data_IF_223343977851
#
_entry.id   IF_223343977851
#
_cell.length_a   1.000
_cell.length_b   1.000
_cell.length_c   1.000
_cell.angle_alpha   90.00
_cell.angle_beta   90.00
_cell.angle_gamma   90.00
#
_symmetry.space_group_name_H-M   'P 1'
#
loop_
_entity.id
_entity.type
_entity.pdbx_description
1 polymer ?
#
# COMPACT_ATOMS: atom_id res chain seq x y z
N UNK A 1 13.56 22.16 -2.02
CA UNK A 1 13.24 21.17 -1.90
C UNK A 1 12.05 20.37 -1.43
N UNK A 2 10.81 20.41 -1.81
CA UNK A 2 9.90 20.76 -0.68
C UNK A 2 9.70 19.15 -0.30
N UNK A 3 9.94 18.80 0.72
CA UNK A 3 9.99 17.98 1.89
C UNK A 3 8.18 17.51 1.60
N UNK A 4 7.85 16.33 1.09
CA UNK A 4 6.60 15.82 1.03
C UNK A 4 6.33 14.70 2.88
N UNK A 5 5.48 15.76 3.45
CA UNK A 5 5.37 15.00 4.81
C UNK A 5 4.31 13.94 4.31
N UNK A 6 5.19 13.14 4.79
CA UNK A 6 4.58 11.91 4.70
C UNK A 6 3.62 11.89 5.89
N UNK A 7 2.58 11.85 5.65
CA UNK A 7 1.87 12.10 7.10
C UNK A 7 1.67 10.96 8.09
N UNK A 8 1.18 10.89 9.15
CA UNK A 8 1.83 10.33 10.24
C UNK A 8 1.05 8.76 10.05
N UNK A 9 -0.30 8.67 9.61
CA UNK A 9 -1.15 7.30 9.03
C UNK A 9 -0.09 6.50 8.18
N UNK A 10 0.95 6.98 7.45
CA UNK A 10 1.69 6.17 6.53
C UNK A 10 2.67 5.90 7.08
N UNK A 11 3.37 6.73 7.84
CA UNK A 11 4.67 6.54 8.99
C UNK A 11 4.25 5.17 9.70
N UNK A 12 3.29 5.28 10.37
CA UNK A 12 2.69 4.09 10.86
C UNK A 12 2.55 2.78 10.28
N UNK A 13 2.12 2.84 9.51
CA UNK A 13 1.80 1.94 8.46
C UNK A 13 2.93 1.21 7.87
N UNK A 14 3.85 2.23 7.80
CA UNK A 14 5.20 1.53 7.29
C UNK A 14 6.43 1.18 8.07
N UNK A 15 6.33 1.77 9.27
CA UNK A 15 6.50 1.26 10.30
C UNK A 15 6.33 -0.17 11.06
N UNK A 16 4.88 -0.16 10.97
CA UNK A 16 4.23 -1.05 11.21
C UNK A 16 3.92 -2.58 10.30
N UNK A 17 4.39 -1.97 8.87
CA UNK A 17 4.40 -3.10 8.68
C UNK A 17 5.62 -4.17 7.87
N UNK A 18 6.95 -2.78 8.21
CA UNK A 18 8.11 -3.51 8.27
C UNK A 18 8.65 -4.03 8.94
N UNK A 19 8.05 -3.98 10.33
CA UNK A 19 8.34 -4.83 11.68
C UNK A 19 7.46 -6.75 11.46
N UNK A 20 6.46 -6.17 11.12
CA UNK A 20 5.27 -7.56 10.98
C UNK A 20 5.87 -8.28 9.49
N UNK A 21 6.32 -7.39 8.68
CA UNK A 21 7.09 -8.33 7.44
C UNK A 21 8.73 -8.65 7.28
N UNK A 22 8.84 -8.37 8.52
CA UNK A 22 10.65 -8.22 8.61
C UNK A 22 11.32 -9.62 8.10
N UNK A 23 10.59 -10.33 8.47
CA UNK A 23 10.65 -11.95 8.01
C UNK A 23 10.35 -12.63 6.28
N UNK A 24 10.12 -11.30 5.69
CA UNK A 24 9.94 -11.84 4.12
C UNK A 24 10.96 -10.56 3.62
N UNK A 25 11.93 -10.94 3.00
CA UNK A 25 13.12 -10.17 2.83
C UNK A 25 12.95 -10.11 0.59
N UNK A 26 11.65 -10.61 0.23
CA UNK A 26 11.22 -10.53 -1.09
C UNK A 26 10.52 -9.29 -0.89
N UNK A 27 10.06 -9.26 -0.05
CA UNK A 27 9.15 -7.49 0.14
C UNK A 27 9.30 -6.86 -0.47
N UNK A 28 8.86 -6.33 -0.86
CA UNK A 28 9.17 -4.09 -1.36
C UNK A 28 8.05 -3.49 -0.75
N UNK A 29 8.17 -2.47 -0.29
CA UNK A 29 7.37 -1.82 1.01
C UNK A 29 7.61 -0.72 0.46
N UNK A 30 6.86 0.44 -0.17
CA UNK A 30 6.79 1.61 -0.78
C UNK A 30 5.89 2.59 -0.39
N UNK A 31 6.17 3.96 0.73
CA UNK A 31 4.90 5.10 0.97
C UNK A 31 4.83 5.14 -0.98
N UNK A 32 3.21 5.56 -1.30
CA UNK A 32 3.01 6.00 -2.36
C UNK A 32 2.04 7.54 -1.73
N UNK A 33 2.75 8.47 -2.01
CA UNK A 33 2.10 10.06 -2.73
C UNK A 33 0.35 9.72 -3.26
N UNK A 34 -0.36 10.45 -2.51
CA UNK A 34 -0.90 10.29 -3.87
C UNK A 34 -0.62 11.37 -4.95
N UNK A 35 -1.12 10.51 -6.17
CA UNK A 35 -0.58 10.82 -7.58
C UNK A 35 -1.72 12.19 -8.01
N UNK A 36 -0.89 13.68 -8.44
CA UNK A 36 -1.93 14.85 -8.52
C UNK A 36 -2.14 14.63 -10.18
N UNK A 37 -1.45 13.38 -10.52
CA UNK A 37 -1.81 13.37 -12.15
C UNK A 37 -3.22 13.00 -12.44
N UNK A 38 -3.91 13.46 -12.80
CA UNK A 38 -5.03 13.16 -13.38
C UNK A 38 -4.85 11.81 -14.41
N UNK A 39 -5.87 10.93 -14.57
CA UNK A 39 -5.77 9.84 -15.78
C UNK A 39 -5.35 10.12 -17.01
N UNK A 40 -4.22 9.81 -17.29
CA UNK A 40 -3.61 9.81 -18.87
C UNK A 40 -4.67 8.57 -19.16
N UNK A 41 -5.70 9.05 -20.70
CA UNK A 41 -6.32 8.07 -21.66
C UNK A 41 -5.95 6.76 -22.20
N UNK A 42 -4.42 7.58 -22.48
CA UNK A 42 -3.63 6.87 -23.27
C UNK A 42 -2.79 5.51 -22.92
N UNK A 43 -3.00 5.21 -21.72
CA UNK A 43 -1.91 4.24 -21.16
C UNK A 43 -2.63 3.09 -20.88
N UNK A 44 -2.44 1.20 -21.01
CA UNK A 44 -2.85 0.36 -20.65
C UNK A 44 -2.18 0.58 -18.96
N UNK A 45 -3.59 0.42 -18.40
CA UNK A 45 -3.59 0.37 -17.16
C UNK A 45 -3.48 -0.95 -16.61
N UNK A 46 -2.34 -1.84 -16.15
CA UNK A 46 -2.28 -2.82 -15.52
C UNK A 46 -2.61 -2.89 -13.65
N UNK A 47 -3.42 -2.53 -13.77
CA UNK A 47 -4.30 -2.25 -12.48
C UNK A 47 -5.51 -3.01 -12.30
N UNK A 48 -6.14 -3.10 -11.34
CA UNK A 48 -7.43 -4.11 -11.30
C UNK A 48 -8.51 -3.11 -11.68
N UNK A 49 -9.36 -3.55 -12.46
CA UNK A 49 -10.39 -2.83 -13.22
C UNK A 49 -11.97 -2.55 -12.15
N UNK A 50 -11.61 -3.18 -11.12
CA UNK A 50 -12.63 -2.26 -10.43
C UNK A 50 -12.37 -1.70 -9.28
N UNK A 51 -10.96 -0.93 -9.03
CA UNK A 51 -10.65 -0.29 -8.29
C UNK A 51 -9.95 1.53 -8.63
N UNK A 52 -10.98 2.21 -9.70
CA UNK A 52 -11.25 3.53 -9.79
C UNK A 52 -10.23 4.43 -9.33
N UNK A 53 -10.33 4.07 -7.95
CA UNK A 53 -9.21 5.33 -6.77
C UNK A 53 -7.85 5.19 -6.40
N UNK A 54 -7.85 3.88 -7.00
CA UNK A 54 -5.84 3.76 -6.34
C UNK A 54 -4.72 4.85 -6.47
N UNK A 55 -4.96 5.28 -7.47
CA UNK A 55 -4.04 6.47 -7.91
C UNK A 55 -4.03 8.12 -6.94
N UNK A 56 -5.44 7.98 -6.64
CA UNK A 56 -5.54 9.08 -6.29
C UNK A 56 -5.43 8.72 -4.00
N UNK A 57 -5.54 7.68 -3.67
CA UNK A 57 -5.14 7.45 -2.33
C UNK A 57 -4.23 7.39 -2.15
N UNK A 58 -3.61 7.97 -0.33
CA UNK A 58 -2.20 8.02 0.37
C UNK A 58 -2.43 6.80 0.79
N UNK A 59 -1.08 6.48 0.97
CA UNK A 59 -0.90 4.75 1.35
C UNK A 59 0.38 4.37 1.42
N UNK A 60 0.79 3.02 1.63
CA UNK A 60 1.64 2.05 1.40
C UNK A 60 1.27 0.50 0.77
N UNK A 61 1.97 0.39 -0.27
CA UNK A 61 2.27 -0.50 -0.87
C UNK A 61 2.87 -1.49 -0.62
N UNK A 62 2.53 -2.74 -0.34
CA UNK A 62 3.71 -3.62 -0.15
C UNK A 62 3.69 -4.85 -1.42
N UNK A 63 4.69 -4.80 -2.24
CA UNK A 63 4.56 -6.09 -3.77
C UNK A 63 5.74 -7.26 -2.89
N UNK A 64 5.05 -8.05 -4.01
CA UNK A 64 5.61 -9.43 -3.53
C UNK A 64 5.68 -10.19 -5.12
N UNK A 65 6.91 -10.43 -5.23
CA UNK A 65 6.98 -11.19 -6.56
C UNK A 65 5.60 -10.29 -7.86
N UNK A 66 5.15 -10.99 -8.39
CA UNK A 66 4.01 -10.40 -9.13
C UNK A 66 2.58 -9.83 -8.29
N UNK A 67 2.68 -10.57 -7.08
CA UNK A 67 1.48 -9.29 -6.40
C UNK A 67 1.94 -7.97 -5.59
N UNK A 68 0.60 -7.52 -5.70
CA UNK A 68 0.76 -6.29 -5.28
C UNK A 68 -0.48 -5.94 -4.65
N UNK A 69 -0.35 -5.51 -3.41
CA UNK A 69 -0.72 -4.85 -2.05
C UNK A 69 -0.67 -3.81 -1.63
N UNK A 70 -2.35 -2.81 -1.28
CA UNK A 70 -2.12 -1.42 -0.66
C UNK A 70 -2.80 -1.45 0.42
N UNK A 71 -2.18 -0.46 0.80
CA UNK A 71 -2.34 -0.26 1.91
C UNK A 71 -3.08 1.29 2.09
N UNK A 72 -4.62 1.47 2.32
CA UNK A 72 -4.75 2.82 2.27
C UNK A 72 -4.90 3.55 3.50
N UNK A 73 -3.93 4.72 3.51
CA UNK A 73 -3.67 5.55 4.97
C UNK A 73 -4.94 5.95 5.78
N UNK A 74 -6.32 5.91 5.51
CA UNK A 74 -7.49 6.44 5.69
C UNK A 74 -7.76 4.69 6.92
N UNK A 75 -7.29 4.20 6.40
CA UNK A 75 -7.69 2.40 7.97
C UNK A 75 -7.09 3.04 8.68
N UNK A 76 -5.55 3.86 8.73
CA UNK A 76 -5.38 3.83 10.16
C UNK A 76 -6.15 5.06 10.60
N UNK A 77 -6.67 5.74 9.82
CA UNK A 77 -7.57 7.70 10.51
C UNK A 77 -9.09 6.82 10.90
N UNK A 78 -9.56 5.94 9.94
CA UNK A 78 -11.09 5.29 10.40
C UNK A 78 -10.69 4.35 11.38
N UNK A 79 -9.46 3.97 11.94
CA UNK A 79 -9.17 3.14 12.86
C UNK A 79 -9.34 1.67 12.36
N UNK A 80 -9.87 0.99 11.14
CA UNK A 80 -9.55 0.03 10.72
C UNK A 80 -8.79 -0.70 10.35
N UNK A 81 -8.12 -1.10 11.38
CA UNK A 81 -6.72 -1.74 11.82
C UNK A 81 -7.35 -3.18 11.58
N UNK A 82 -8.37 -3.89 11.56
CA UNK A 82 -8.67 -4.69 10.98
C UNK A 82 -8.75 -5.10 9.53
N UNK A 83 -8.55 -4.77 8.90
CA UNK A 83 -8.62 -4.60 7.75
C UNK A 83 -6.64 -4.70 7.32
N UNK A 84 -5.70 -4.29 7.85
CA UNK A 84 -4.66 -4.11 7.89
C UNK A 84 -4.31 -5.57 8.32
N UNK A 85 -4.23 -5.96 9.41
CA UNK A 85 -4.38 -7.32 9.58
C UNK A 85 -4.66 -8.26 8.84
N UNK A 86 -6.04 -8.35 8.56
CA UNK A 86 -6.65 -9.44 7.37
C UNK A 86 -5.65 -9.52 6.11
N UNK A 87 -5.35 -8.49 5.61
CA UNK A 87 -4.55 -8.55 4.49
C UNK A 87 -2.84 -8.52 4.31
N UNK A 88 -2.43 -8.25 5.84
CA UNK A 88 -1.09 -8.60 6.04
C UNK A 88 -0.80 -10.43 6.35
N UNK A 89 -1.96 -10.94 6.65
CA UNK A 89 -2.13 -12.30 7.14
C UNK A 89 -2.59 -13.05 5.73
N UNK A 90 -2.80 -12.55 4.60
CA UNK A 90 -3.19 -12.80 3.11
C UNK A 90 -1.76 -12.62 2.95
N UNK A 91 -1.08 -11.53 2.51
CA UNK A 91 0.25 -11.86 2.46
C UNK A 91 1.20 -12.77 2.93
N UNK A 92 1.23 -13.10 3.98
CA UNK A 92 1.74 -14.31 4.83
C UNK A 92 1.26 -15.73 4.61
N UNK A 93 -0.11 -16.14 4.23
CA UNK A 93 -0.45 -16.88 3.75
C UNK A 93 -0.02 -17.29 1.90
N UNK A 94 -0.06 -16.12 1.42
CA UNK A 94 0.54 -16.32 -0.01
C UNK A 94 2.19 -16.58 0.04
N UNK A 95 2.99 -16.48 1.43
CA UNK A 95 4.66 -16.59 0.98
C UNK A 95 4.41 -18.13 1.06
N UNK A 96 3.33 -18.76 2.08
CA UNK A 96 3.69 -20.03 2.54
C UNK A 96 2.93 -20.93 1.48
N UNK A 97 2.60 -20.82 0.63
CA UNK A 97 1.74 -21.12 -0.45
C UNK A 97 2.52 -21.88 -1.42
#
# INVERSE_FOLDING_TARGET
>A
MKSISIGVDVEYLLGYLTDELSDMPELRIHAVAPSTTQKSVDLPQDYDPNSNDVHLKRGVRVRMKSREFFFPANWVKDQRLDLVYAQVDEIRKFTHD
#
